data_IF_167288267819
#
_entry.id   IF_167288267819
#
_cell.length_a   1.000
_cell.length_b   1.000
_cell.length_c   1.000
_cell.angle_alpha   90.00
_cell.angle_beta   90.00
_cell.angle_gamma   90.00
#
_symmetry.space_group_name_H-M   'P 1'
#
loop_
_entity.id
_entity.type
_entity.pdbx_description
1 polymer ?
#
# COMPACT_ATOMS: atom_id res chain seq x y z
N UNK A 1 6.55 -15.74 11.15
CA UNK A 1 5.94 -14.83 10.81
C UNK A 1 4.28 -15.02 10.14
N UNK A 2 3.29 -14.36 10.97
CA UNK A 2 1.73 -14.87 11.05
C UNK A 2 1.35 -15.15 9.06
N UNK A 3 2.24 -15.42 8.82
CA UNK A 3 1.61 -14.81 6.73
C UNK A 3 1.18 -13.56 6.11
N UNK A 4 1.36 -12.48 6.95
CA UNK A 4 0.48 -11.28 6.66
C UNK A 4 1.85 -10.16 6.94
N UNK A 5 1.48 -9.21 5.75
CA UNK A 5 2.36 -8.21 6.14
C UNK A 5 1.23 -7.12 5.92
N UNK A 6 1.50 -5.75 6.91
CA UNK A 6 0.39 -4.44 6.26
C UNK A 6 1.60 -3.53 6.07
N UNK A 7 0.86 -2.98 4.97
CA UNK A 7 1.26 -1.71 4.85
C UNK A 7 0.42 -0.65 4.83
N UNK A 8 1.19 0.41 5.18
CA UNK A 8 0.69 1.78 5.33
C UNK A 8 0.76 2.71 4.37
N UNK A 9 -0.77 3.14 3.75
CA UNK A 9 -0.55 3.95 2.31
C UNK A 9 -0.92 5.31 3.00
N UNK A 10 -0.41 6.13 2.44
CA UNK A 10 -1.02 8.04 2.78
C UNK A 10 -1.74 8.01 0.90
N UNK A 11 -2.72 8.56 1.20
CA UNK A 11 -3.93 9.37 0.48
C UNK A 11 -4.22 10.50 0.53
N UNK A 12 -4.63 11.23 -0.25
CA UNK A 12 -5.45 12.66 -0.10
C UNK A 12 -6.20 12.58 0.95
N UNK A 13 -6.86 11.66 1.73
CA UNK A 13 -7.31 11.78 2.52
C UNK A 13 -7.04 11.32 4.45
N UNK A 14 -6.16 10.21 3.96
CA UNK A 14 -5.16 10.43 5.39
C UNK A 14 -4.19 9.01 5.00
N UNK A 15 -4.45 8.14 6.10
CA UNK A 15 -3.67 6.86 6.35
C UNK A 15 -4.51 5.89 6.22
N UNK A 16 -4.04 4.78 4.84
CA UNK A 16 -5.10 3.35 4.80
C UNK A 16 -4.08 2.72 4.97
N UNK A 17 -4.57 1.31 5.40
CA UNK A 17 -4.19 0.38 6.11
C UNK A 17 -4.54 -0.70 4.99
N UNK A 18 -3.48 -1.56 4.52
CA UNK A 18 -3.23 -2.31 3.36
C UNK A 18 -3.11 -3.81 4.17
N UNK A 19 -3.61 -4.58 3.74
CA UNK A 19 -3.49 -5.83 4.79
C UNK A 19 -2.83 -7.25 3.13
N UNK A 20 -1.69 -7.22 3.09
CA UNK A 20 -1.15 -8.19 2.03
C UNK A 20 -0.65 -9.64 2.61
N UNK A 21 -1.08 -10.44 1.89
CA UNK A 21 -1.20 -12.09 2.32
C UNK A 21 0.34 -12.66 1.59
N UNK A 22 1.14 -13.27 2.21
CA UNK A 22 2.32 -14.01 2.24
C UNK A 22 2.00 -14.36 0.46
N UNK A 23 1.73 -14.97 0.31
CA UNK A 23 1.08 -15.11 -1.07
C UNK A 23 1.47 -14.47 -2.45
N UNK A 24 0.73 -12.67 -1.83
CA UNK A 24 0.92 -11.93 -2.58
C UNK A 24 2.61 -11.18 -2.59
N UNK A 25 2.61 -10.94 -1.31
CA UNK A 25 4.18 -9.98 -0.66
C UNK A 25 4.96 -10.77 -1.24
N UNK A 26 4.97 -11.76 -1.33
CA UNK A 26 5.87 -13.20 -2.17
C UNK A 26 6.06 -12.91 -4.03
N UNK A 27 4.95 -12.90 -4.37
CA UNK A 27 4.85 -12.70 -5.61
C UNK A 27 5.04 -11.93 -6.38
N UNK A 28 5.00 -10.45 -5.61
CA UNK A 28 5.21 -9.16 -5.85
C UNK A 28 6.20 -8.33 -5.07
N UNK A 29 7.06 -8.95 -4.68
CA UNK A 29 7.71 -8.69 -3.56
C UNK A 29 8.60 -7.53 -3.83
N UNK A 30 9.34 -7.10 -5.53
CA UNK A 30 9.43 -5.90 -5.87
C UNK A 30 8.79 -4.63 -5.43
N UNK A 31 7.56 -4.62 -6.32
CA UNK A 31 6.66 -3.72 -6.28
C UNK A 31 6.21 -3.49 -4.90
N UNK A 32 5.99 -4.65 -3.82
CA UNK A 32 5.53 -4.03 -2.59
C UNK A 32 6.47 -3.41 -1.47
N UNK A 33 8.18 -3.59 -2.16
CA UNK A 33 9.04 -2.55 -1.26
C UNK A 33 9.79 -2.09 -1.74
N UNK A 34 9.58 -2.07 -3.00
CA UNK A 34 10.19 -0.79 -4.27
C UNK A 34 9.76 0.31 -4.73
N UNK A 35 7.80 0.21 -4.19
CA UNK A 35 7.23 1.43 -5.01
C UNK A 35 7.45 2.41 -3.91
N UNK A 36 7.72 4.05 -4.72
CA UNK A 36 7.40 5.21 -3.93
C UNK A 36 6.03 5.44 -4.13
N UNK A 37 5.42 4.80 -5.13
CA UNK A 37 4.01 5.29 -5.58
C UNK A 37 3.31 3.76 -5.49
N UNK A 38 2.37 3.50 -4.90
CA UNK A 38 2.05 2.10 -4.77
C UNK A 38 0.60 2.63 -4.99
N UNK A 39 0.10 1.29 -6.28
CA UNK A 39 -1.45 1.26 -6.30
C UNK A 39 -2.02 0.18 -5.42
N UNK A 40 -2.83 -0.34 -5.13
CA UNK A 40 -3.43 -1.49 -4.23
C UNK A 40 -4.71 -1.52 -4.76
N UNK A 41 -4.48 -2.54 -5.88
CA UNK A 41 -6.27 -3.09 -6.29
C UNK A 41 -6.60 -4.46 -5.10
N UNK A 42 -8.10 -3.69 -4.53
CA UNK A 42 -8.45 -5.23 -3.89
C UNK A 42 -9.94 -4.98 -3.14
N UNK A 43 -10.18 -5.86 -2.05
CA UNK A 43 -11.23 -5.54 -1.48
C UNK A 43 -10.84 -4.67 -0.25
N UNK A 44 -11.96 -3.72 0.17
CA UNK A 44 -12.05 -2.81 1.05
C UNK A 44 -13.10 -3.16 1.96
N UNK A 45 -12.71 -3.31 3.47
CA UNK A 45 -13.07 -4.16 4.09
C UNK A 45 -13.25 -3.08 5.67
N UNK A 46 -14.24 -2.87 6.34
CA UNK A 46 -14.73 -2.14 7.69
C UNK A 46 -15.20 -3.24 8.13
N UNK A 47 -14.59 -3.09 9.76
CA UNK A 47 -14.89 -3.61 10.64
C UNK A 47 -14.93 -3.27 12.15
N UNK A 48 -15.78 -2.81 12.98
CA UNK A 48 -15.82 -2.42 14.65
C UNK A 48 -14.91 -0.98 14.38
N UNK A 49 -15.77 -0.10 13.02
CA UNK A 49 -15.10 1.42 12.76
C UNK A 49 -13.73 1.10 12.21
N UNK A 50 -13.11 0.31 12.13
CA UNK A 50 -11.72 0.33 11.60
C UNK A 50 -11.58 -0.43 9.99
N UNK A 51 -11.40 0.63 8.77
CA UNK A 51 -10.82 0.37 7.28
C UNK A 51 -9.60 -0.26 7.35
N UNK A 52 -9.65 -1.10 6.45
CA UNK A 52 -8.57 -2.29 6.03
C UNK A 52 -8.73 -2.44 4.73
N UNK A 53 -7.95 -2.22 3.65
CA UNK A 53 -7.74 -2.73 2.15
C UNK A 53 -7.02 -4.18 2.23
N UNK A 54 -7.83 -5.05 1.16
CA UNK A 54 -7.05 -6.07 1.45
C UNK A 54 -6.40 -6.59 0.32
N UNK A 55 -5.36 -7.01 -0.10
CA UNK A 55 -4.76 -6.69 -1.12
C UNK A 55 -5.00 -7.82 -2.01
N UNK A 56 -5.25 -7.95 -3.48
CA UNK A 56 -5.54 -8.73 -4.35
C UNK A 56 -4.16 -8.64 -5.52
N UNK A 57 -4.11 -7.08 -6.02
CA UNK A 57 -2.81 -7.09 -6.89
C UNK A 57 -2.17 -5.32 -6.42
N UNK A 58 -0.79 -5.57 -6.99
CA UNK A 58 0.03 -4.36 -6.52
C UNK A 58 0.51 -4.00 -7.79
N UNK A 59 0.52 -2.31 -8.05
CA UNK A 59 1.04 -1.98 -9.26
C UNK A 59 1.81 -0.70 -8.52
N UNK A 60 3.34 -1.07 -9.39
CA UNK A 60 4.54 0.06 -9.45
C UNK A 60 4.11 1.69 -10.27
N UNK A 61 4.00 2.50 -9.45
CA UNK A 61 3.39 3.46 -10.45
C UNK A 61 4.56 4.45 -9.56
N UNK A 62 5.67 4.29 -9.22
CA UNK A 62 6.68 5.40 -9.15
C UNK A 62 7.14 5.76 -10.74
N UNK A 63 7.28 5.17 -11.64
CA UNK A 63 7.84 6.10 -12.76
C UNK A 63 6.84 7.15 -13.16
N UNK A 64 5.71 7.53 -12.59
CA UNK A 64 4.74 8.69 -12.56
C UNK A 64 5.25 10.09 -11.95
N UNK A 65 6.08 9.22 -10.77
CA UNK A 65 6.85 10.49 -10.02
C UNK A 65 7.74 10.91 -10.70
N UNK A 66 8.16 10.60 -11.72
CA UNK A 66 9.68 11.58 -12.33
C UNK A 66 9.31 12.46 -12.78
N UNK A 67 10.34 13.66 -12.49
CA UNK A 67 10.25 15.38 -12.31
C UNK A 67 9.85 15.07 -11.01
N UNK A 68 9.28 15.14 -10.38
CA UNK A 68 8.38 15.69 -9.42
C UNK A 68 9.54 15.36 -7.54
N UNK A 69 9.42 16.57 -7.13
CA UNK A 69 9.79 16.32 -5.76
C UNK A 69 8.55 15.59 -4.99
N UNK A 70 9.31 14.54 -4.79
CA UNK A 70 7.99 13.77 -3.82
C UNK A 70 8.52 13.66 -2.63
N UNK A 71 8.43 14.39 -1.36
CA UNK A 71 8.11 14.40 -0.20
C UNK A 71 7.17 13.80 0.83
N UNK A 72 7.21 12.91 1.47
CA UNK A 72 6.26 12.85 2.66
C UNK A 72 5.85 13.74 3.06
N UNK A 73 4.95 14.28 3.41
CA UNK A 73 3.85 15.15 4.61
C UNK A 73 4.39 14.61 5.98
N UNK A 74 5.28 15.44 6.38
CA UNK A 74 5.43 15.47 7.92
C UNK A 74 4.08 15.91 8.42
N UNK A 75 3.62 15.60 9.04
CA UNK A 75 2.23 16.25 9.57
C UNK A 75 2.89 15.93 11.31
N UNK A 76 3.34 17.54 11.79
CA UNK A 76 3.44 18.12 12.92
C UNK A 76 2.32 18.51 14.08
#
# INVERSE_FOLDING_TARGET
>A
ASGVTFVTLEDEFGMVNVVVWRDLAERQRKVLVGSQLLQVFGRLESKSGVRHLIAQRLYDLTPLLTGLDVRSRDFQ
#
